data_IF_283241050705
#
_entry.id   IF_283241050705
#
_cell.length_a   1.000
_cell.length_b   1.000
_cell.length_c   1.000
_cell.angle_alpha   90.00
_cell.angle_beta   90.00
_cell.angle_gamma   90.00
#
_symmetry.space_group_name_H-M   'P 1'
#
loop_
_entity.id
_entity.type
_entity.pdbx_description
1 polymer ?
#
# COMPACT_ATOMS: atom_id res chain seq x y z
N UNK A 1 -15.19 31.41 51.81
CA UNK A 1 -15.80 31.24 49.99
C UNK A 1 -14.66 30.16 49.82
N UNK A 2 -15.08 29.05 49.37
CA UNK A 2 -14.22 27.90 48.81
C UNK A 2 -14.84 27.91 47.00
N UNK A 3 -14.23 28.26 46.37
CA UNK A 3 -14.22 28.04 44.83
C UNK A 3 -13.90 26.57 44.57
N UNK A 4 -15.11 25.85 44.07
CA UNK A 4 -15.00 24.48 43.37
C UNK A 4 -14.52 24.43 42.30
N UNK A 5 -13.40 24.46 41.61
CA UNK A 5 -12.91 23.91 40.24
C UNK A 5 -13.77 23.69 39.28
N UNK A 6 -14.43 24.10 38.34
CA UNK A 6 -14.97 23.55 37.48
C UNK A 6 -14.31 22.25 36.94
N UNK A 7 -14.77 20.96 36.69
CA UNK A 7 -13.92 20.32 35.95
C UNK A 7 -14.58 20.79 34.44
N UNK A 8 -13.72 21.40 33.29
CA UNK A 8 -14.15 21.27 32.10
C UNK A 8 -13.96 20.21 31.56
N UNK A 9 -15.21 19.72 31.62
CA UNK A 9 -15.53 18.09 30.39
C UNK A 9 -15.28 18.44 28.94
N UNK A 10 -14.13 18.74 29.22
CA UNK A 10 -14.41 18.82 26.81
C UNK A 10 -14.37 17.47 26.67
N UNK A 11 -15.37 17.00 25.44
CA UNK A 11 -15.84 15.75 25.29
C UNK A 11 -14.79 15.27 24.46
N UNK A 12 -13.53 14.67 25.35
CA UNK A 12 -12.54 14.05 24.21
C UNK A 12 -12.51 12.87 23.45
N UNK A 13 -13.90 12.32 23.32
CA UNK A 13 -14.23 10.91 22.48
C UNK A 13 -14.04 11.69 21.00
N UNK A 14 -14.57 12.32 20.71
CA UNK A 14 -14.77 12.74 19.23
C UNK A 14 -13.63 13.07 18.66
N UNK A 15 -12.60 13.94 18.89
CA UNK A 15 -11.18 13.90 18.49
C UNK A 15 -10.63 12.48 18.80
N UNK A 16 -10.94 11.81 19.39
CA UNK A 16 -10.07 10.62 19.77
C UNK A 16 -10.75 9.48 18.34
N UNK A 17 -11.83 9.92 18.27
CA UNK A 17 -12.40 8.71 17.63
C UNK A 17 -12.14 8.90 15.97
N UNK A 18 -11.62 10.12 15.52
CA UNK A 18 -11.34 11.01 14.48
C UNK A 18 -9.84 10.57 13.99
N UNK A 19 -9.39 10.75 15.17
CA UNK A 19 -7.25 10.34 15.42
C UNK A 19 -7.54 8.74 14.99
N UNK A 20 -8.34 7.86 15.99
CA UNK A 20 -8.05 6.61 15.55
C UNK A 20 -8.67 5.82 14.15
N UNK A 21 -9.59 6.56 13.88
CA UNK A 21 -10.18 6.50 12.25
C UNK A 21 -9.32 6.38 10.80
N UNK A 22 -8.42 8.00 11.63
CA UNK A 22 -7.50 7.99 10.58
C UNK A 22 -6.07 7.28 10.56
N UNK A 23 -6.08 6.68 11.79
CA UNK A 23 -4.69 5.80 11.43
C UNK A 23 -4.92 4.60 11.07
N UNK A 24 -6.32 4.35 11.30
CA UNK A 24 -6.77 2.96 10.56
C UNK A 24 -6.84 2.74 9.43
N UNK A 25 -6.79 4.14 8.65
CA UNK A 25 -7.22 4.31 6.81
C UNK A 25 -5.32 4.44 6.32
N UNK A 26 -4.86 4.86 7.01
CA UNK A 26 -3.33 5.73 6.83
C UNK A 26 -2.40 3.74 7.32
N UNK A 27 -2.66 2.80 7.50
CA UNK A 27 -2.53 2.07 8.51
C UNK A 27 -2.75 0.63 6.98
N UNK A 28 -3.86 1.02 6.69
CA UNK A 28 -4.63 -0.02 5.52
C UNK A 28 -3.91 0.70 4.09
N UNK A 29 -3.73 1.52 3.87
CA UNK A 29 -2.57 2.01 2.94
C UNK A 29 -1.79 1.57 2.85
N UNK A 30 -0.74 1.54 3.85
CA UNK A 30 -0.10 0.67 3.93
C UNK A 30 0.77 -0.29 3.82
N UNK A 31 -0.60 -1.30 4.04
CA UNK A 31 -0.51 -2.76 3.34
C UNK A 31 0.12 -3.02 2.51
N UNK A 32 1.35 -3.88 2.38
CA UNK A 32 2.23 -4.34 1.12
C UNK A 32 0.61 -5.18 0.08
N UNK A 33 1.07 -4.71 -1.06
CA UNK A 33 0.64 -5.51 -2.05
C UNK A 33 1.81 -5.97 -2.83
N UNK A 34 1.74 -7.10 -3.49
CA UNK A 34 2.61 -7.67 -4.40
C UNK A 34 1.96 -7.32 -5.97
N UNK A 35 3.06 -7.04 -6.91
CA UNK A 35 2.36 -6.64 -8.27
C UNK A 35 3.48 -7.39 -9.29
N UNK A 36 2.99 -8.17 -9.99
CA UNK A 36 3.77 -8.56 -11.05
C UNK A 36 3.84 -7.51 -12.35
N UNK A 37 5.05 -7.35 -12.66
CA UNK A 37 5.02 -6.44 -13.82
C UNK A 37 4.99 -4.78 -13.61
N UNK A 38 4.65 -4.51 -12.02
CA UNK A 38 4.00 -3.30 -11.56
C UNK A 38 3.15 -2.55 -12.15
N UNK A 39 2.37 -1.33 -11.48
CA UNK A 39 1.04 -0.85 -12.02
C UNK A 39 1.07 -0.21 -13.83
N UNK A 40 -0.31 0.24 -14.04
CA UNK A 40 -0.92 0.01 -14.81
C UNK A 40 -0.12 0.12 -16.25
N UNK A 41 -0.67 -0.73 -17.66
CA UNK A 41 -0.20 -1.05 -18.50
C UNK A 41 1.00 -2.34 -18.83
N UNK A 42 0.99 -2.66 -18.10
CA UNK A 42 2.38 -3.59 -17.71
C UNK A 42 2.24 -4.91 -18.42
N UNK A 43 3.09 -5.31 -19.28
CA UNK A 43 2.99 -6.89 -19.23
C UNK A 43 5.43 -6.78 -19.63
N UNK A 44 5.45 -7.35 -18.22
CA UNK A 44 6.78 -7.85 -18.38
C UNK A 44 6.47 -9.54 -17.99
N UNK A 45 7.43 -10.03 -18.98
CA UNK A 45 8.01 -11.61 -19.13
C UNK A 45 9.33 -11.66 -19.77
N UNK A 46 10.07 -12.35 -19.13
CA UNK A 46 11.28 -12.68 -19.94
C UNK A 46 10.75 -14.22 -21.35
N UNK A 47 11.69 -14.53 -22.55
CA UNK A 47 11.47 -15.19 -23.16
C UNK A 47 11.61 -16.60 -22.00
N UNK A 48 11.12 -17.82 -22.49
CA UNK A 48 11.14 -19.19 -22.04
C UNK A 48 12.88 -19.05 -21.70
N UNK A 49 13.38 -19.33 -20.94
CA UNK A 49 14.46 -19.46 -20.41
C UNK A 49 15.03 -21.21 -20.69
N UNK A 50 16.57 -21.64 -20.58
CA UNK A 50 16.99 -22.98 -21.20
C UNK A 50 16.85 -24.03 -20.50
N UNK A 51 15.55 -23.44 -19.16
CA UNK A 51 15.59 -24.54 -17.83
C UNK A 51 13.62 -24.61 -17.73
N UNK A 52 13.16 -24.26 -18.64
CA UNK A 52 11.37 -23.75 -18.99
C UNK A 52 11.19 -22.96 -17.97
N UNK A 53 11.71 -21.70 -17.27
CA UNK A 53 11.16 -20.86 -17.11
C UNK A 53 10.84 -19.20 -17.33
N UNK A 54 9.68 -18.56 -16.80
CA UNK A 54 9.38 -17.48 -17.06
C UNK A 54 9.56 -16.76 -16.09
N UNK A 55 10.32 -15.45 -16.27
CA UNK A 55 10.91 -14.61 -15.32
C UNK A 55 9.96 -13.26 -15.36
N UNK A 56 9.68 -12.80 -13.95
CA UNK A 56 8.47 -11.63 -13.89
C UNK A 56 8.99 -10.86 -12.85
N UNK A 57 9.56 -8.97 -13.63
CA UNK A 57 9.93 -8.41 -12.20
C UNK A 57 8.39 -8.03 -11.85
N UNK A 58 8.65 -7.81 -10.33
CA UNK A 58 7.69 -7.51 -9.61
C UNK A 58 7.85 -6.62 -8.43
N UNK A 59 6.93 -5.97 -7.78
CA UNK A 59 6.93 -4.82 -7.14
C UNK A 59 5.80 -5.02 -5.85
N UNK A 60 6.41 -5.27 -4.72
CA UNK A 60 5.82 -5.20 -3.16
C UNK A 60 6.02 -3.81 -3.13
N UNK A 61 4.28 -2.91 -2.77
CA UNK A 61 4.37 -1.58 -2.69
C UNK A 61 3.21 -0.96 -2.00
N UNK A 62 2.92 0.10 -1.19
CA UNK A 62 1.93 0.31 -0.56
C UNK A 62 0.91 -0.07 -1.19
N UNK A 63 0.02 -0.38 -0.38
CA UNK A 63 -1.55 -0.11 -1.43
C UNK A 63 -2.28 1.05 -1.82
N UNK A 64 -2.08 1.95 -1.25
CA UNK A 64 -1.79 3.54 -1.34
C UNK A 64 -1.45 3.95 -2.67
N UNK A 65 -0.33 3.46 -2.81
CA UNK A 65 -0.06 4.31 -4.10
C UNK A 65 -0.24 3.07 -5.55
N UNK A 66 -0.70 1.82 -5.07
CA UNK A 66 -1.50 0.99 -6.40
C UNK A 66 -2.39 1.82 -6.69
N UNK A 67 -3.50 2.06 -5.82
CA UNK A 67 -4.91 2.58 -6.14
C UNK A 67 -4.73 4.42 -6.90
N UNK A 68 -3.40 4.98 -6.62
CA UNK A 68 -2.97 5.83 -7.16
C UNK A 68 -2.89 6.00 -8.50
N UNK A 69 -1.90 5.05 -8.46
CA UNK A 69 -1.08 4.96 -9.89
C UNK A 69 -2.10 3.92 -10.87
N UNK A 70 -3.26 3.23 -10.94
CA UNK A 70 -4.62 2.93 -11.55
C UNK A 70 -5.36 4.33 -11.51
N UNK A 71 -5.51 4.98 -10.82
CA UNK A 71 -6.43 6.42 -11.16
C UNK A 71 -5.31 7.27 -12.00
N UNK A 72 -4.33 7.20 -12.54
CA UNK A 72 -3.51 8.48 -12.62
C UNK A 72 -3.12 7.52 -14.02
N UNK A 73 -2.99 6.63 -14.45
CA UNK A 73 -2.65 5.64 -15.55
C UNK A 73 -1.06 5.42 -15.83
N UNK A 74 -0.16 5.70 -14.73
CA UNK A 74 1.00 5.93 -14.70
C UNK A 74 1.86 5.22 -13.72
N UNK A 75 2.91 4.73 -13.95
CA UNK A 75 3.82 3.75 -12.90
C UNK A 75 4.29 5.18 -11.55
N UNK A 76 4.21 4.82 -10.84
CA UNK A 76 5.25 5.64 -9.82
C UNK A 76 6.18 4.44 -8.61
N UNK A 77 7.58 4.60 -8.82
CA UNK A 77 8.49 3.73 -8.16
C UNK A 77 9.07 3.92 -6.99
N UNK A 78 7.51 4.02 -5.78
CA UNK A 78 7.02 3.75 -4.65
C UNK A 78 6.85 2.43 -4.40
N UNK A 79 7.89 1.98 -4.01
CA UNK A 79 7.21 0.08 -3.33
C UNK A 79 8.14 0.20 -2.28
N UNK A 80 8.03 -0.84 -1.62
CA UNK A 80 8.90 -1.18 -0.34
C UNK A 80 10.15 -2.34 -0.59
N UNK A 81 9.78 -2.90 -1.64
CA UNK A 81 11.02 -3.93 -1.86
C UNK A 81 10.38 -3.85 -3.53
N UNK A 82 11.25 -4.38 -4.36
CA UNK A 82 11.25 -5.21 -6.09
C UNK A 82 11.94 -6.29 -5.86
N UNK A 83 11.93 -7.53 -7.10
CA UNK A 83 12.48 -8.29 -7.34
C UNK A 83 12.32 -9.22 -8.85
N UNK A 84 12.44 -10.37 -8.70
CA UNK A 84 12.31 -11.43 -9.69
C UNK A 84 11.30 -12.58 -9.46
N UNK A 85 10.01 -12.94 -10.38
CA UNK A 85 9.49 -14.35 -9.44
C UNK A 85 9.67 -15.11 -11.30
N UNK A 86 9.76 -16.33 -10.16
CA UNK A 86 10.30 -16.87 -11.61
C UNK A 86 9.13 -18.46 -11.93
N UNK A 87 8.56 -18.37 -12.86
CA UNK A 87 7.31 -19.46 -13.44
C UNK A 87 7.85 -20.11 -14.30
N UNK A 88 7.42 -21.68 -14.05
CA UNK A 88 7.76 -22.73 -15.29
C UNK A 88 6.55 -22.81 -16.05
N UNK A 89 7.03 -22.46 -17.32
CA UNK A 89 6.54 -23.06 -18.55
C UNK A 89 5.66 -24.55 -18.30
N UNK A 90 3.96 -24.25 -18.47
CA UNK A 90 3.54 -26.23 -17.93
C UNK A 90 3.57 -26.75 -19.91
#
# INVERSE_FOLDING_TARGET
MRRYPRQDHRSTTKPLVIAISVLLVMAALAIPIKQRCGAPGRTCATAVDANGDVHYYYEVEPLGIFLIENMIGSDIPLFYTSGEEIVKVR
#
